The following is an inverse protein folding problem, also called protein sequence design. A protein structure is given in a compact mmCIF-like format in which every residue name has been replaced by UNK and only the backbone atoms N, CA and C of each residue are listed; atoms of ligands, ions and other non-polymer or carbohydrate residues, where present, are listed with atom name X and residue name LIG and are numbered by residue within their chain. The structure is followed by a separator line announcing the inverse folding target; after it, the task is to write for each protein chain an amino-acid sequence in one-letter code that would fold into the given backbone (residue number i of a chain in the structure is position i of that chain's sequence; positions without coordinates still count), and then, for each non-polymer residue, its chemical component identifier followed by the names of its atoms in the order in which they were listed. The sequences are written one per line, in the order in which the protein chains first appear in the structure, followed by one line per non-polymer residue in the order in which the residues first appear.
data_IF_489521814935
#
_entry.id   IF_489521814935
#
_cell.length_a   1.000
_cell.length_b   1.000
_cell.length_c   1.000
_cell.angle_alpha   90.00
_cell.angle_beta   90.00
_cell.angle_gamma   90.00
#
_symmetry.space_group_name_H-M   'P 1'
#
loop_
_entity.id
_entity.type
_entity.pdbx_description
1 polymer ?
#
# COMPACT_ATOMS: atom_id res chain seq x y z
N UNK A 1 38.21 33.89 -15.94
CA UNK A 1 37.00 33.60 -14.40
C UNK A 1 36.04 33.79 -14.97
N UNK A 2 34.25 32.93 -15.17
CA UNK A 2 33.61 32.79 -15.48
C UNK A 2 32.94 33.11 -14.63
N UNK A 3 31.95 33.39 -13.71
CA UNK A 3 31.00 33.66 -12.46
C UNK A 3 30.05 32.57 -13.07
N UNK A 4 29.78 31.67 -12.26
CA UNK A 4 28.48 30.65 -12.46
C UNK A 4 27.37 30.83 -11.76
N UNK A 5 26.35 31.63 -11.97
CA UNK A 5 24.78 31.75 -11.40
C UNK A 5 24.61 30.61 -11.25
N UNK A 6 24.02 29.86 -10.32
CA UNK A 6 23.44 28.55 -9.68
C UNK A 6 21.63 28.97 -10.97
N UNK A 7 20.94 28.24 -11.23
CA UNK A 7 19.67 28.29 -11.50
C UNK A 7 18.84 28.85 -10.38
N UNK A 8 17.83 29.17 -10.64
CA UNK A 8 16.83 29.18 -9.55
C UNK A 8 15.79 28.25 -9.78
N UNK A 9 15.50 27.11 -9.48
CA UNK A 9 14.53 25.78 -10.08
C UNK A 9 13.49 26.47 -8.88
N UNK A 10 12.08 27.03 -9.63
CA UNK A 10 11.11 27.49 -9.17
C UNK A 10 10.44 26.29 -8.67
N UNK A 11 10.31 25.63 -7.66
CA UNK A 11 9.20 24.50 -6.94
C UNK A 11 7.93 25.15 -6.89
N UNK A 12 7.22 25.79 -8.02
CA UNK A 12 5.62 25.45 -8.00
C UNK A 12 5.56 24.03 -7.69
N UNK A 13 4.83 23.65 -7.19
CA UNK A 13 4.34 22.70 -6.27
C UNK A 13 3.01 23.15 -6.45
N UNK A 14 2.21 22.99 -7.87
CA UNK A 14 0.61 23.24 -7.49
C UNK A 14 0.16 22.09 -6.58
N UNK A 15 0.07 22.13 -5.54
CA UNK A 15 -0.67 21.22 -4.87
C UNK A 15 -2.05 21.36 -4.85
N UNK A 16 -2.54 20.63 -6.05
CA UNK A 16 -4.20 19.83 -6.54
C UNK A 16 -4.30 19.35 -5.36
N UNK A 17 -5.17 20.37 -4.72
CA UNK A 17 -5.93 19.62 -3.16
C UNK A 17 -6.91 18.27 -3.58
N UNK A 18 -6.49 17.33 -3.22
CA UNK A 18 -6.82 16.05 -2.83
C UNK A 18 -8.31 16.39 -2.51
N UNK A 19 -9.50 16.42 -3.27
CA UNK A 19 -10.32 16.60 -3.43
C UNK A 19 -10.79 15.49 -1.97
N UNK A 20 -11.42 16.15 -0.52
CA UNK A 20 -12.16 15.27 0.16
C UNK A 20 -13.30 15.10 -0.28
N UNK A 21 -13.39 13.51 0.06
CA UNK A 21 -15.04 12.96 -0.92
C UNK A 21 -15.86 13.89 0.03
N UNK A 22 -16.71 14.43 -0.90
CA UNK A 22 -18.03 15.40 -0.91
C UNK A 22 -19.02 14.56 0.56
N UNK A 23 -19.20 15.83 1.36
CA UNK A 23 -20.31 15.07 2.16
C UNK A 23 -21.49 14.29 1.75
N UNK A 24 -21.82 14.26 0.60
CA UNK A 24 -22.74 12.87 -0.20
C UNK A 24 -21.81 11.99 -1.07
N UNK A 25 -21.45 11.45 -0.61
CA UNK A 25 -20.53 10.13 -0.38
C UNK A 25 -21.53 9.28 -2.10
N UNK A 26 -22.45 9.08 -1.50
CA UNK A 26 -23.66 8.26 -2.01
C UNK A 26 -23.55 9.31 -4.10
N UNK A 27 -24.09 10.53 -3.80
CA UNK A 27 -23.87 11.05 -5.11
C UNK A 27 -22.58 11.47 -5.96
N UNK A 28 -21.36 11.57 -4.85
CA UNK A 28 -20.51 11.48 -5.87
C UNK A 28 -19.86 9.95 -6.23
N UNK A 29 -20.06 8.56 -5.40
CA UNK A 29 -20.42 7.61 -6.56
C UNK A 29 -21.51 7.18 -7.51
N UNK A 30 -22.24 7.96 -7.45
CA UNK A 30 -23.36 7.80 -8.23
C UNK A 30 -22.96 8.79 -9.57
N UNK A 31 -22.26 9.65 -9.73
CA UNK A 31 -21.64 10.43 -10.58
C UNK A 31 -20.65 9.93 -11.50
N UNK A 32 -19.64 9.19 -10.53
CA UNK A 32 -18.28 8.41 -10.80
C UNK A 32 -18.97 7.51 -11.84
N UNK A 33 -19.51 6.63 -11.24
CA UNK A 33 -20.08 5.33 -12.13
C UNK A 33 -20.79 6.14 -13.42
N UNK A 34 -21.90 6.94 -13.08
CA UNK A 34 -22.70 7.67 -14.47
C UNK A 34 -21.38 7.96 -15.57
N UNK A 35 -20.51 8.47 -14.68
CA UNK A 35 -18.96 9.15 -16.13
C UNK A 35 -18.76 8.08 -16.48
N UNK A 36 -18.58 7.41 -15.71
CA UNK A 36 -17.29 5.60 -16.25
C UNK A 36 -18.51 5.02 -17.50
N UNK A 37 -19.77 5.24 -17.24
CA UNK A 37 -20.88 4.50 -18.14
C UNK A 37 -20.89 5.86 -19.48
N UNK A 38 -20.85 7.01 -19.55
CA UNK A 38 -20.80 7.60 -20.68
C UNK A 38 -20.03 7.18 -22.11
N UNK A 39 -20.70 6.32 -22.42
CA UNK A 39 -19.74 5.54 -23.40
C UNK A 39 -19.81 3.67 -23.78
N UNK A 40 -20.99 3.63 -22.61
CA UNK A 40 -21.70 1.78 -23.06
C UNK A 40 -22.17 1.97 -24.33
N UNK A 41 -22.02 0.91 -24.72
CA UNK A 41 -22.08 0.90 -26.16
C UNK A 41 -24.13 0.72 -25.92
N UNK A 42 -25.03 1.03 -27.10
CA UNK A 42 -26.22 0.64 -27.22
C UNK A 42 -26.41 -0.96 -27.77
N UNK A 43 -27.31 -1.49 -26.09
CA UNK A 43 -27.81 -2.83 -26.44
C UNK A 43 -26.75 -3.77 -25.03
N UNK A 44 -26.35 -3.37 -23.80
CA UNK A 44 -25.72 -3.52 -22.21
C UNK A 44 -27.57 -3.51 -22.27
N UNK A 45 -27.18 -5.44 -21.20
CA UNK A 45 -28.24 -6.06 -20.68
C UNK A 45 -29.26 -4.88 -19.78
N UNK A 46 -30.45 -5.17 -19.88
CA UNK A 46 -30.89 -4.35 -18.53
C UNK A 46 -30.38 -4.26 -17.05
N UNK A 47 -29.40 -3.69 -16.50
CA UNK A 47 -29.05 -4.04 -15.17
C UNK A 47 -30.12 -4.11 -14.40
N UNK A 48 -29.77 -5.67 -14.22
CA UNK A 48 -30.63 -6.36 -13.28
C UNK A 48 -31.28 -5.59 -12.17
N UNK A 49 -32.06 -5.77 -11.64
CA UNK A 49 -32.94 -4.52 -10.84
C UNK A 49 -32.54 -5.20 -9.55
N UNK A 50 -31.64 -3.93 -9.20
CA UNK A 50 -30.61 -4.12 -7.64
C UNK A 50 -31.24 -4.91 -6.59
N UNK A 51 -30.87 -6.04 -6.14
CA UNK A 51 -31.44 -6.82 -5.25
C UNK A 51 -31.95 -6.32 -3.78
N UNK A 52 -33.25 -6.19 -3.78
CA UNK A 52 -33.93 -5.52 -2.14
C UNK A 52 -33.42 -6.28 -1.26
N UNK A 53 -32.56 -7.15 -1.55
CA UNK A 53 -31.84 -8.20 -0.10
C UNK A 53 -31.26 -7.47 0.37
N UNK A 54 -31.61 -7.37 1.97
CA UNK A 54 -30.49 -6.80 2.88
C UNK A 54 -29.24 -6.81 3.11
N UNK A 55 -29.06 -8.13 3.03
CA UNK A 55 -27.51 -9.03 3.05
C UNK A 55 -27.10 -8.97 2.11
N UNK A 56 -27.47 -8.93 0.53
CA UNK A 56 -26.68 -8.55 -0.69
C UNK A 56 -26.46 -7.20 -0.82
N UNK A 57 -27.29 -6.18 -0.23
CA UNK A 57 -26.80 -4.88 -0.08
C UNK A 57 -26.11 -4.71 0.95
N UNK A 58 -25.97 -5.13 2.15
CA UNK A 58 -24.51 -5.01 2.99
C UNK A 58 -23.34 -5.08 2.43
N UNK A 59 -23.23 -6.50 1.85
CA UNK A 59 -22.26 -7.21 1.07
C UNK A 59 -21.43 -6.21 0.14
N UNK A 60 -22.36 -5.78 -0.64
CA UNK A 60 -22.19 -4.35 -1.60
C UNK A 60 -21.57 -3.39 -0.63
N UNK A 61 -21.97 -2.95 -0.21
CA UNK A 61 -21.58 -1.45 0.58
C UNK A 61 -20.02 -1.69 1.88
N UNK A 62 -20.12 -3.04 1.99
CA UNK A 62 -19.01 -3.15 2.65
C UNK A 62 -17.57 -3.48 1.67
N UNK A 63 -17.88 -4.32 0.23
CA UNK A 63 -16.96 -3.99 -0.75
C UNK A 63 -16.59 -3.03 -1.27
N UNK A 64 -17.60 -1.89 -0.72
CA UNK A 64 -17.65 -0.92 -1.84
C UNK A 64 -16.70 0.12 -0.43
N UNK A 65 -16.49 -0.09 0.27
CA UNK A 65 -15.48 0.29 1.99
C UNK A 65 -14.09 0.15 2.00
N UNK A 66 -14.30 -1.03 1.18
CA UNK A 66 -13.07 -1.89 1.32
C UNK A 66 -12.16 -1.39 0.15
N UNK A 67 -13.40 -0.97 -1.21
CA UNK A 67 -12.08 -0.55 -2.39
C UNK A 67 -11.91 0.71 -3.15
N UNK A 68 -12.75 1.47 -1.82
CA UNK A 68 -12.52 2.86 -1.39
C UNK A 68 -11.37 3.68 -0.78
N UNK A 69 -11.21 2.11 0.57
CA UNK A 69 -10.05 2.60 1.47
C UNK A 69 -8.57 2.11 0.91
N UNK A 70 -8.77 1.45 -0.69
CA UNK A 70 -7.43 0.84 -1.14
C UNK A 70 -7.27 1.84 -1.96
N UNK A 71 -8.47 2.59 -2.91
CA UNK A 71 -7.93 3.70 -3.66
C UNK A 71 -7.31 4.80 -2.74
N UNK A 72 -7.91 5.28 -1.83
CA UNK A 72 -7.21 6.27 -0.70
C UNK A 72 -5.99 5.67 -0.31
N UNK A 73 -5.63 4.71 -0.31
CA UNK A 73 -4.33 4.34 0.22
C UNK A 73 -2.89 4.24 -1.18
N UNK A 74 -3.55 4.04 -2.27
CA UNK A 74 -2.84 4.14 -3.34
C UNK A 74 -2.57 5.32 -3.95
N UNK A 75 -3.45 6.42 -3.68
CA UNK A 75 -3.72 7.62 -4.31
C UNK A 75 -2.26 8.19 -3.06
N UNK A 76 -2.07 8.28 -1.46
CA UNK A 76 -1.52 7.96 -0.93
C UNK A 76 0.35 7.98 -1.18
N UNK A 77 0.37 6.84 -1.51
CA UNK A 77 1.24 6.08 -2.07
C UNK A 77 2.19 6.30 -3.06
N UNK A 78 1.21 6.81 -4.21
CA UNK A 78 1.57 7.58 -5.22
C UNK A 78 2.31 9.16 -5.00
N UNK A 79 1.47 10.05 -3.81
CA UNK A 79 2.04 11.00 -3.17
C UNK A 79 3.21 10.73 -2.45
N UNK A 80 3.89 9.66 -1.86
CA UNK A 80 4.58 9.44 -0.93
C UNK A 80 5.88 8.83 -1.11
N UNK A 81 5.82 8.04 -2.75
CA UNK A 81 7.00 7.46 -3.37
C UNK A 81 7.37 5.50 -2.53
N UNK A 82 8.66 5.73 -2.85
CA UNK A 82 8.92 4.31 -1.89
C UNK A 82 9.14 4.82 -0.43
N UNK A 83 8.60 4.05 0.19
CA UNK A 83 9.09 3.93 2.05
C UNK A 83 9.72 2.62 2.54
N UNK A 84 11.11 2.94 3.37
CA UNK A 84 11.79 1.60 3.44
C UNK A 84 10.84 1.41 4.97
N UNK A 85 9.45 0.15 5.25
CA UNK A 85 8.82 0.46 6.21
C UNK A 85 8.43 -1.05 6.25
N UNK A 86 8.30 -1.52 7.48
CA UNK A 86 7.94 -2.87 7.23
C UNK A 86 6.13 -3.09 6.77
N UNK A 87 5.47 -3.91 6.61
CA UNK A 87 3.80 -3.79 5.76
C UNK A 87 3.25 -3.15 6.90
N UNK A 88 2.89 -3.09 8.04
CA UNK A 88 2.09 -2.79 8.82
C UNK A 88 1.88 -1.19 8.84
N UNK A 89 3.14 -0.80 9.69
CA UNK A 89 3.84 0.71 9.28
C UNK A 89 3.89 1.49 8.18
N UNK A 90 4.40 0.54 7.16
CA UNK A 90 4.10 1.24 5.42
C UNK A 90 2.53 1.58 5.32
N UNK A 91 1.69 0.64 5.70
CA UNK A 91 -0.14 1.09 5.41
C UNK A 91 -0.34 1.97 6.69
N UNK A 92 -0.32 2.16 7.91
CA UNK A 92 -0.27 2.87 8.65
C UNK A 92 0.91 4.37 8.52
N UNK A 93 1.38 4.50 7.91
CA UNK A 93 1.80 5.45 7.27
C UNK A 93 1.38 6.00 6.34
N UNK A 94 0.48 5.33 4.88
CA UNK A 94 -0.14 5.68 3.87
C UNK A 94 -1.49 6.26 4.03
N UNK A 95 -1.58 5.42 5.71
CA UNK A 95 -3.21 5.97 6.17
C UNK A 95 -3.12 7.46 6.84
N UNK A 96 -2.23 7.91 7.07
CA UNK A 96 -1.65 9.29 8.08
C UNK A 96 -2.62 9.40 8.84
N UNK A 97 -2.99 8.31 9.82
CA UNK A 97 -3.92 8.35 11.25
C UNK A 97 -4.98 7.80 11.19
N UNK A 98 -6.23 8.30 9.61
CA UNK A 98 -7.16 7.34 9.19
C UNK A 98 -7.34 6.07 9.74
N UNK A 99 -8.00 5.80 10.84
CA UNK A 99 -7.84 5.01 11.13
C UNK A 99 -8.82 3.58 10.59
N UNK A 100 -9.95 4.36 10.01
CA UNK A 100 -11.25 3.55 9.21
C UNK A 100 -10.55 3.00 7.56
N UNK A 101 -9.65 4.01 7.30
CA UNK A 101 -9.46 3.57 5.75
C UNK A 101 -8.10 2.21 6.16
N UNK A 102 -7.48 2.41 7.28
CA UNK A 102 -6.66 1.45 7.20
C UNK A 102 -7.43 0.11 7.59
N UNK A 103 -8.56 0.01 8.29
CA UNK A 103 -9.00 -0.95 8.94
C UNK A 103 -10.09 -1.81 7.97
N UNK A 104 -10.05 -0.93 6.95
CA UNK A 104 -11.16 -1.51 5.82
C UNK A 104 -10.07 -2.07 4.67
N UNK A 105 -8.92 -1.69 4.35
CA UNK A 105 -7.61 -2.35 3.49
C UNK A 105 -7.14 -3.60 4.00
N UNK A 106 -7.26 -3.68 5.30
CA UNK A 106 -6.21 -4.54 6.22
C UNK A 106 -7.77 -5.74 6.07
N UNK A 107 -8.71 -5.58 6.46
CA UNK A 107 -10.08 -6.39 6.58
C UNK A 107 -10.43 -7.27 5.29
N UNK A 108 -10.67 -5.89 3.97
CA UNK A 108 -10.34 -6.63 2.56
C UNK A 108 -9.68 -7.08 1.99
N UNK A 109 -8.39 -7.26 2.35
CA UNK A 109 -7.25 -7.98 2.27
C UNK A 109 -7.17 -9.55 3.19
N UNK A 110 -7.54 -9.66 4.45
CA UNK A 110 -7.58 -10.29 4.75
C UNK A 110 -6.23 -10.51 5.35
N UNK A 111 -5.55 -9.45 5.74
CA UNK A 111 -4.11 -9.09 6.34
C UNK A 111 -3.89 -9.33 8.42
N UNK A 112 -5.36 -9.17 8.18
CA UNK A 112 -5.71 -9.17 10.18
C UNK A 112 -5.81 -10.35 10.77
N UNK A 113 -6.17 -12.03 10.10
CA UNK A 113 -6.31 -12.94 10.18
C UNK A 113 -5.20 -13.55 10.01
N UNK A 114 -3.87 -13.38 9.66
CA UNK A 114 -2.72 -13.79 9.38
C UNK A 114 -1.81 -13.52 10.29
N UNK A 115 -1.01 -14.26 10.83
CA UNK A 115 0.22 -13.50 11.67
C UNK A 115 0.88 -12.98 10.41
N UNK A 116 1.93 -11.90 10.79
CA UNK A 116 3.28 -11.31 9.70
C UNK A 116 4.18 -12.17 9.25
N UNK A 117 4.36 -13.20 10.03
CA UNK A 117 5.61 -14.14 9.64
C UNK A 117 5.03 -15.43 9.06
N UNK A 118 3.29 -15.19 8.48
CA UNK A 118 2.96 -16.51 7.88
C UNK A 118 3.21 -16.69 5.89
N UNK A 119 3.31 -17.66 5.59
CA UNK A 119 3.32 -17.59 4.07
C UNK A 119 1.35 -16.99 3.44
N UNK A 120 0.46 -17.56 4.74
CA UNK A 120 -0.47 -16.61 3.91
C UNK A 120 -0.42 -14.92 4.59
N UNK A 121 -0.20 -14.64 5.75
CA UNK A 121 0.33 -13.20 4.84
C UNK A 121 0.83 -12.64 4.07
N UNK A 122 1.87 -13.25 3.30
CA UNK A 122 2.74 -13.06 2.34
C UNK A 122 2.11 -13.13 1.40
N UNK A 123 0.84 -14.18 0.88
CA UNK A 123 0.23 -14.43 -0.24
C UNK A 123 -0.77 -13.00 -0.33
N UNK A 124 -1.28 -12.90 0.78
CA UNK A 124 -2.79 -11.54 0.89
C UNK A 124 -1.94 -10.34 0.76
N UNK A 125 -0.72 -10.11 1.04
CA UNK A 125 0.18 -9.07 0.87
C UNK A 125 0.66 -8.55 -0.84
N UNK A 126 0.95 -9.99 -0.87
CA UNK A 126 0.65 -9.64 -2.61
C UNK A 126 0.47 -9.55 -3.26
N UNK A 127 -1.26 -9.55 -2.98
CA UNK A 127 -2.96 -9.18 -3.62
C UNK A 127 -2.96 -7.47 -3.80
N UNK A 128 -2.83 -7.51 -1.99
CA UNK A 128 -2.79 -6.08 -1.62
C UNK A 128 -1.95 -5.02 -2.38
N UNK A 129 -0.69 -5.73 -2.12
CA UNK A 129 0.53 -4.71 -2.95
C UNK A 129 0.35 -4.55 -4.41
N UNK A 130 -0.37 -5.59 -5.03
CA UNK A 130 -0.89 -5.12 -6.61
C UNK A 130 -1.49 -4.12 -6.70
N UNK A 131 -3.03 -4.64 -5.73
CA UNK A 131 -3.64 -3.23 -5.53
C UNK A 131 -3.48 -1.90 -5.23
N UNK A 132 -2.12 -1.77 -4.99
CA UNK A 132 -1.78 -0.16 -4.51
C UNK A 132 -1.08 0.41 -4.99
N UNK A 133 -0.53 -0.97 -6.26
CA UNK A 133 0.21 -0.64 -7.53
C UNK A 133 2.12 -0.30 -6.96
N UNK A 134 2.26 -1.16 -5.68
CA UNK A 134 3.98 -1.40 -5.77
C UNK A 134 4.56 -2.26 -6.47
N UNK A 135 5.82 -1.73 -6.53
CA UNK A 135 6.57 -2.53 -7.48
C UNK A 135 6.79 -3.88 -6.37
N UNK A 136 6.97 -5.05 -7.73
CA UNK A 136 7.15 -5.97 -6.43
C UNK A 136 8.01 -6.09 -5.67
N UNK A 137 9.44 -5.85 -6.16
CA UNK A 137 10.68 -5.43 -5.53
C UNK A 137 10.38 -5.03 -4.45
N UNK A 138 9.47 -3.40 -4.32
CA UNK A 138 9.45 -2.99 -3.27
C UNK A 138 8.59 -3.43 -2.01
N UNK A 139 7.35 -4.13 -2.70
CA UNK A 139 6.58 -5.03 -2.02
C UNK A 139 7.10 -6.06 -1.08
N UNK A 140 8.02 -6.77 -1.78
CA UNK A 140 9.03 -7.72 -1.39
C UNK A 140 9.93 -6.63 0.05
N UNK A 141 10.62 -5.82 -0.43
CA UNK A 141 11.54 -4.75 0.40
C UNK A 141 10.48 -4.66 2.03
N UNK A 142 9.22 -4.14 1.44
CA UNK A 142 8.50 -4.40 2.81
C UNK A 142 8.16 -5.55 3.44
N UNK A 143 8.05 -6.58 2.86
CA UNK A 143 7.83 -8.03 3.60
C UNK A 143 9.27 -9.03 4.45
N UNK A 144 10.48 -8.30 3.65
CA UNK A 144 11.94 -8.57 5.01
C UNK A 144 11.71 -7.90 5.84
N UNK A 145 11.36 -6.56 5.74
CA UNK A 145 11.50 -5.55 7.07
C UNK A 145 10.55 -6.05 7.97
N UNK A 146 9.16 -6.51 7.77
CA UNK A 146 8.44 -7.51 8.42
C UNK A 146 9.00 -8.48 9.21
N UNK A 147 9.80 -9.38 8.32
CA UNK A 147 10.01 -10.56 9.27
C UNK A 147 11.60 -9.67 10.09
N UNK A 148 12.17 -9.04 9.52
CA UNK A 148 13.60 -8.39 9.84
C UNK A 148 13.02 -7.22 11.44
N UNK A 149 11.79 -6.92 11.54
CA UNK A 149 11.80 -6.78 12.57
C UNK A 149 11.12 -7.40 13.77
N UNK A 150 10.99 -8.33 13.00
CA UNK A 150 9.96 -9.10 14.52
C UNK A 150 11.17 -10.12 15.11
N UNK A 151 12.24 -9.93 14.31
CA UNK A 151 13.35 -10.78 14.51
C UNK A 151 14.46 -10.06 15.52
N UNK A 152 14.08 -8.33 15.26
CA UNK A 152 15.38 -7.82 15.75
C UNK A 152 13.91 -6.52 15.80
N UNK A 153 13.30 -6.06 16.83
CA UNK A 153 12.34 -4.61 16.92
C UNK A 153 13.51 -3.48 16.77
N UNK A 154 14.89 -3.34 17.32
CA UNK A 154 15.73 -2.15 17.34
C UNK A 154 15.69 -2.05 15.94
N UNK A 155 15.54 -2.71 14.82
CA UNK A 155 15.98 -2.59 13.57
C UNK A 155 15.36 -1.37 13.09
N UNK A 156 13.78 -1.51 13.56
CA UNK A 156 12.87 -0.46 12.97
C UNK A 156 13.50 1.14 13.10
N UNK A 157 14.41 1.04 14.69
CA UNK A 157 14.84 2.60 15.14
C UNK A 157 15.88 2.96 14.37
N UNK A 158 16.99 1.86 13.81
CA UNK A 158 17.74 1.98 12.78
C UNK A 158 17.13 2.93 11.69
N UNK A 159 16.47 2.30 10.35
CA UNK A 159 15.85 2.50 9.51
C UNK A 159 14.72 4.03 9.89
N UNK A 160 14.28 4.51 11.05
CA UNK A 160 13.85 5.81 11.32
C UNK A 160 14.91 6.90 11.78
N UNK A 161 15.93 6.47 12.31
CA UNK A 161 17.02 7.54 12.61
C UNK A 161 17.31 7.57 11.39
N UNK A 162 17.76 7.11 10.55
CA UNK A 162 18.75 7.47 9.34
C UNK A 162 17.67 8.09 8.61
N UNK A 163 16.17 7.50 8.45
CA UNK A 163 15.22 8.34 7.51
C UNK A 163 15.40 9.69 8.17
N UNK A 164 15.37 10.23 8.99
CA UNK A 164 15.19 11.41 10.26
C UNK A 164 16.16 12.61 9.19
N UNK A 165 17.98 11.48 9.59
CA UNK A 165 19.26 12.05 9.18
C UNK A 165 19.48 13.03 7.80
N UNK A 166 18.77 11.81 6.60
CA UNK A 166 19.12 12.26 5.43
C UNK A 166 17.39 12.62 4.88
N UNK A 167 17.66 13.58 4.24
CA UNK A 167 15.93 13.35 3.41
C UNK A 167 15.54 12.50 3.01
N UNK A 168 14.09 11.99 3.33
CA UNK A 168 13.56 10.25 3.71
C UNK A 168 13.79 10.14 1.44
N UNK A 169 13.75 11.38 0.69
CA UNK A 169 13.69 11.42 -0.50
C UNK A 169 14.70 10.47 -1.07
N UNK A 170 15.76 10.19 -0.31
CA UNK A 170 16.80 9.22 -1.18
C UNK A 170 17.51 8.24 -0.75
N UNK A 171 16.27 7.51 -0.32
CA UNK A 171 16.03 5.66 -0.22
C UNK A 171 15.72 4.89 -1.50
N UNK A 172 17.19 4.58 -1.84
CA UNK A 172 16.77 3.33 -3.03
C UNK A 172 16.51 1.71 -2.78
N UNK A 173 15.82 1.14 -3.40
CA UNK A 173 15.40 -0.23 -3.14
C UNK A 173 16.67 -0.76 -3.01
N UNK A 174 17.76 -0.59 -3.84
CA UNK A 174 18.63 -1.56 -3.58
C UNK A 174 19.65 -1.44 -2.32
N UNK A 175 19.39 -0.08 -1.52
CA UNK A 175 20.02 0.05 -0.35
C UNK A 175 19.89 -0.77 0.62
N UNK A 176 18.39 -0.99 0.65
CA UNK A 176 17.67 -1.23 1.88
C UNK A 176 17.41 -2.72 1.38
N UNK A 177 17.79 -3.43 0.35
CA UNK A 177 17.50 -4.99 -0.08
C UNK A 177 19.05 -5.39 0.31
N UNK A 178 20.18 -4.45 -0.22
CA UNK A 178 21.99 -4.89 0.59
C UNK A 178 21.95 -4.82 2.08
N UNK A 179 21.69 -3.69 2.95
CA UNK A 179 21.43 -4.06 4.36
C UNK A 179 20.60 -5.09 4.84
N UNK A 180 19.00 -5.40 4.56
CA UNK A 180 18.76 -6.60 4.53
C UNK A 180 19.77 -7.41 4.48
N UNK A 181 19.91 -7.87 3.29
CA UNK A 181 20.98 -8.90 2.84
C UNK A 181 22.08 -9.33 3.50
N UNK A 182 22.61 -8.31 3.95
CA UNK A 182 23.62 -8.54 5.13
C UNK A 182 23.15 -8.89 6.72
N UNK A 183 22.25 -8.85 7.09
CA UNK A 183 21.06 -9.34 8.49
C UNK A 183 20.85 -10.67 8.16
N UNK A 184 20.07 -10.69 7.15
CA UNK A 184 19.59 -12.10 6.86
C UNK A 184 20.53 -13.02 7.05
N UNK A 185 21.47 -12.57 6.20
CA UNK A 185 22.76 -13.41 6.49
C UNK A 185 23.34 -14.33 7.47
N UNK A 186 22.80 -13.37 8.71
CA UNK A 186 23.18 -14.22 10.23
C UNK A 186 22.21 -14.33 10.77
N UNK A 187 20.83 -15.11 10.45
CA UNK A 187 19.67 -15.60 10.61
C UNK A 187 20.16 -17.32 11.16
N UNK A 188 19.64 -17.56 12.31
CA UNK A 188 19.33 -19.03 12.25
C UNK A 188 18.05 -19.65 10.90
N UNK A 189 19.09 -20.83 10.49
CA UNK A 189 18.37 -21.66 9.32
C UNK A 189 16.79 -21.60 9.49
N UNK A 190 15.85 -21.79 10.75
CA UNK A 190 14.68 -21.65 10.79
C UNK A 190 14.16 -20.13 9.94
N UNK A 191 14.32 -19.27 10.58
CA UNK A 191 14.13 -17.70 10.31
C UNK A 191 14.35 -17.98 8.85
N UNK A 192 15.73 -18.10 8.23
CA UNK A 192 15.32 -18.12 6.31
C UNK A 192 14.66 -19.07 6.08
N UNK A 193 14.31 -20.42 6.87
CA UNK A 193 13.49 -21.15 5.82
C UNK A 193 12.29 -20.47 5.83
N UNK A 194 11.38 -19.75 7.25
CA UNK A 194 10.18 -18.96 7.06
C UNK A 194 10.39 -18.05 5.84
N UNK A 195 11.45 -17.07 6.33
CA UNK A 195 11.31 -15.82 4.77
C UNK A 195 11.22 -16.49 3.75
N UNK A 196 11.97 -17.80 3.45
CA UNK A 196 11.84 -18.44 2.06
C UNK A 196 10.42 -18.67 1.73
N UNK A 197 9.64 -19.20 2.80
CA UNK A 197 8.01 -19.61 2.59
C UNK A 197 7.38 -18.44 1.92
N UNK A 198 7.56 -17.30 2.82
CA UNK A 198 6.80 -16.12 2.88
C UNK A 198 6.88 -15.74 1.32
N UNK A 199 8.44 -15.55 0.70
CA UNK A 199 8.69 -14.98 -0.40
C UNK A 199 8.11 -15.85 -1.42
N UNK A 200 8.33 -17.02 -1.64
CA UNK A 200 7.25 -17.93 -2.46
C UNK A 200 6.25 -17.84 -2.45
N UNK A 201 5.31 -18.12 -1.15
CA UNK A 201 4.12 -17.73 -0.81
C UNK A 201 3.60 -16.13 -1.51
N UNK A 202 4.52 -14.78 -1.67
CA UNK A 202 4.29 -13.87 -2.17
C UNK A 202 4.16 -14.04 -3.71
N UNK A 203 5.30 -14.79 -4.04
CA UNK A 203 5.27 -14.49 -5.51
C UNK A 203 4.17 -15.54 -6.40
N UNK A 204 3.81 -16.58 -5.67
CA UNK A 204 2.49 -17.54 -6.20
C UNK A 204 1.23 -16.46 -5.37
N UNK A 205 1.35 -15.43 -5.06
CA UNK A 205 -0.25 -14.90 -4.71
C UNK A 205 -0.26 -13.52 -6.04
N UNK A 206 0.83 -13.41 -6.74
CA UNK A 206 0.94 -12.83 -7.28
C UNK A 206 0.03 -12.37 -8.78
#
# INVERSE_FOLDING_TARGET
MKEFRPAEISNRHDQGAAASPPADLEQWLRRTVETAFEGAPEGLPAMPAVSQDPAFRACCQQAGRQAWSIAQLRQRREEAGFQPLPVLELLQSLAGGAVAVLDGALAGAGLRESPPDSPGFAARWSALAHRLCLGTREALVALRLTHAVQADPELLSVFYARARGDELSGWREDQVDGLLRDRLLRWDADRRARLAAAEEAFSAGA
#
